data_IF_771218467746
#
_entry.id   IF_771218467746
#
_cell.length_a   1.000
_cell.length_b   1.000
_cell.length_c   1.000
_cell.angle_alpha   90.00
_cell.angle_beta   90.00
_cell.angle_gamma   90.00
#
_symmetry.space_group_name_H-M   'P 1'
#
loop_
_entity.id
_entity.type
_entity.pdbx_description
1 polymer ?
#
# COMPACT_ATOMS: atom_id res chain seq x y z
N UNK A 1 -6.61 36.13 -25.72
CA UNK A 1 -6.88 34.80 -25.19
C UNK A 1 -5.39 33.76 -26.24
N UNK A 2 -5.20 34.24 -27.43
CA UNK A 2 -4.11 33.26 -28.27
C UNK A 2 -2.62 33.75 -27.92
N UNK A 3 -2.05 34.93 -27.28
CA UNK A 3 -0.79 35.10 -26.44
C UNK A 3 -0.78 34.39 -25.14
N UNK A 4 -1.94 34.40 -24.48
CA UNK A 4 -2.09 33.69 -23.28
C UNK A 4 -1.82 31.87 -23.16
N UNK A 5 -2.71 31.39 -24.15
CA UNK A 5 -2.45 30.26 -24.32
C UNK A 5 -0.98 29.95 -25.15
N UNK A 6 -0.41 30.36 -25.85
CA UNK A 6 1.03 30.39 -26.65
C UNK A 6 2.00 30.09 -25.14
N UNK A 7 1.86 31.37 -24.29
CA UNK A 7 2.54 31.72 -23.57
C UNK A 7 2.82 30.35 -22.45
N UNK A 8 1.63 29.67 -21.97
CA UNK A 8 1.00 28.71 -20.99
C UNK A 8 1.95 27.53 -21.72
N UNK A 9 1.80 27.15 -23.39
CA UNK A 9 2.43 26.34 -24.03
C UNK A 9 3.70 26.25 -23.82
N UNK A 10 4.43 27.35 -23.85
CA UNK A 10 5.81 27.14 -23.89
C UNK A 10 6.34 27.33 -22.77
N UNK A 11 5.83 27.89 -21.61
CA UNK A 11 6.25 27.45 -20.06
C UNK A 11 6.02 25.83 -19.84
N UNK A 12 4.90 25.16 -20.51
CA UNK A 12 4.81 23.83 -20.05
C UNK A 12 5.79 22.51 -20.56
N UNK A 13 6.05 23.40 -22.11
CA UNK A 13 6.95 22.92 -23.06
C UNK A 13 8.62 22.84 -22.55
N UNK A 14 9.01 23.82 -21.62
CA UNK A 14 10.35 24.18 -21.52
C UNK A 14 10.17 23.51 -20.05
N UNK A 15 9.28 23.34 -19.11
CA UNK A 15 9.17 22.78 -17.76
C UNK A 15 9.43 20.73 -18.28
N UNK A 16 8.52 20.34 -19.05
CA UNK A 16 8.84 18.91 -19.36
C UNK A 16 10.02 18.80 -19.95
N UNK A 17 10.71 19.70 -20.94
CA UNK A 17 11.86 19.51 -21.74
C UNK A 17 13.28 19.35 -20.49
N UNK A 18 12.81 20.59 -19.51
CA UNK A 18 13.89 20.35 -18.06
C UNK A 18 13.65 18.97 -17.65
N UNK A 19 12.05 18.82 -17.28
CA UNK A 19 11.80 17.75 -16.50
C UNK A 19 12.70 16.15 -16.69
N UNK A 20 12.68 16.20 -18.01
CA UNK A 20 12.77 14.77 -18.53
C UNK A 20 14.06 14.80 -19.83
N UNK A 21 14.37 15.94 -20.07
CA UNK A 21 15.41 15.80 -21.62
C UNK A 21 14.40 16.12 -23.03
N UNK A 22 14.01 14.94 -23.57
CA UNK A 22 13.35 14.85 -24.63
C UNK A 22 12.10 14.41 -24.18
N UNK A 23 10.68 13.83 -25.33
CA UNK A 23 9.81 13.28 -24.93
C UNK A 23 10.36 11.75 -25.94
N UNK A 24 10.54 11.00 -25.12
CA UNK A 24 10.81 9.75 -26.13
C UNK A 24 9.90 8.55 -25.86
N UNK A 25 10.22 7.20 -26.86
CA UNK A 25 9.25 6.10 -26.40
C UNK A 25 8.92 5.58 -25.43
N UNK A 26 10.15 5.47 -24.63
CA UNK A 26 9.73 4.78 -23.08
C UNK A 26 8.86 5.64 -22.21
N UNK A 27 9.50 6.63 -22.48
CA UNK A 27 8.31 8.27 -21.36
C UNK A 27 6.58 7.90 -21.64
N UNK A 28 6.51 7.91 -23.50
CA UNK A 28 5.33 7.70 -23.97
C UNK A 28 4.50 6.37 -23.62
N UNK A 29 5.32 5.74 -23.28
CA UNK A 29 4.85 4.18 -23.17
C UNK A 29 4.30 4.23 -21.67
N UNK A 30 5.26 4.52 -20.36
CA UNK A 30 5.11 4.86 -19.37
C UNK A 30 3.73 5.76 -18.87
N UNK A 31 3.98 7.29 -19.84
CA UNK A 31 2.35 7.69 -19.51
C UNK A 31 1.33 7.23 -20.16
N UNK A 32 1.07 6.56 -21.48
CA UNK A 32 0.14 5.75 -21.72
C UNK A 32 -0.35 5.03 -20.76
N UNK A 33 0.73 3.69 -19.93
CA UNK A 33 0.34 2.83 -19.04
C UNK A 33 -0.17 3.43 -17.78
N UNK A 34 0.21 4.75 -17.49
CA UNK A 34 -0.36 5.67 -16.75
C UNK A 34 -1.59 5.91 -17.08
N UNK A 35 -2.33 6.48 -17.79
CA UNK A 35 -3.56 6.57 -18.09
C UNK A 35 -4.14 5.70 -18.24
N UNK A 36 -3.86 4.39 -19.04
CA UNK A 36 -4.69 3.21 -18.91
C UNK A 36 -5.19 2.61 -17.50
N UNK A 37 -4.12 2.68 -16.91
CA UNK A 37 -4.20 2.45 -15.44
C UNK A 37 -5.58 3.10 -14.39
N UNK A 38 -5.24 4.52 -15.22
CA UNK A 38 -5.50 5.82 -14.04
C UNK A 38 -7.47 5.26 -14.57
N UNK A 39 -7.83 5.21 -15.82
CA UNK A 39 -9.29 4.94 -16.46
C UNK A 39 -9.46 3.22 -15.98
N UNK A 40 -9.04 2.29 -15.91
CA UNK A 40 -8.98 0.98 -15.23
C UNK A 40 -9.59 0.90 -14.28
N UNK A 41 -9.02 1.68 -13.17
CA UNK A 41 -8.89 2.00 -11.69
C UNK A 41 -10.37 2.49 -11.78
N UNK A 42 -11.04 3.30 -12.46
CA UNK A 42 -12.13 4.28 -12.18
C UNK A 42 -12.76 3.50 -12.87
N UNK A 43 -13.11 2.41 -14.25
CA UNK A 43 -13.95 1.41 -14.16
C UNK A 43 -14.02 0.47 -13.26
N UNK A 44 -12.88 -0.02 -12.65
CA UNK A 44 -12.85 -0.52 -11.55
C UNK A 44 -13.67 -0.48 -10.52
N UNK A 45 -13.70 0.81 -9.91
CA UNK A 45 -14.24 0.78 -9.04
C UNK A 45 -15.66 1.19 -8.94
N UNK A 46 -15.94 1.59 -10.36
CA UNK A 46 -17.81 1.71 -10.64
C UNK A 46 -17.87 0.31 -10.87
N UNK A 47 -17.14 -0.12 -11.48
CA UNK A 47 -18.45 -1.88 -11.61
C UNK A 47 -18.32 -2.86 -10.49
N UNK A 48 -17.33 -2.59 -9.83
CA UNK A 48 -17.05 -3.20 -8.18
C UNK A 48 -18.03 -2.56 -6.91
N UNK A 49 -19.04 -1.78 -7.69
CA UNK A 49 -19.92 -0.64 -7.15
C UNK A 49 -18.89 0.28 -5.11
N UNK A 50 -17.84 0.60 -5.31
CA UNK A 50 -16.85 0.99 -3.85
C UNK A 50 -17.30 2.52 -4.38
N UNK A 51 -17.67 2.95 -5.22
CA UNK A 51 -18.34 4.50 -5.30
C UNK A 51 -17.11 5.35 -5.75
N UNK A 52 -17.48 6.62 -6.26
CA UNK A 52 -16.37 7.14 -6.88
C UNK A 52 -15.78 8.30 -5.53
N UNK A 53 -15.24 7.90 -4.82
CA UNK A 53 -14.70 8.80 -3.82
C UNK A 53 -13.29 9.18 -4.43
N UNK A 54 -13.32 11.09 -4.49
CA UNK A 54 -12.29 11.66 -5.36
C UNK A 54 -11.20 11.78 -4.39
N UNK A 55 -11.67 11.61 -2.91
CA UNK A 55 -10.11 11.25 -1.80
C UNK A 55 -9.16 10.15 -2.78
N UNK A 56 -9.63 8.94 -3.27
CA UNK A 56 -9.00 7.78 -3.62
C UNK A 56 -8.86 8.02 -5.00
N UNK A 57 -8.78 8.67 -5.70
CA UNK A 57 -8.93 9.26 -7.25
C UNK A 57 -7.71 10.09 -7.06
N UNK A 58 -7.85 11.50 -6.33
CA UNK A 58 -6.69 12.27 -6.12
C UNK A 58 -5.44 11.61 -5.67
N UNK A 59 -5.54 10.34 -5.10
CA UNK A 59 -4.36 9.83 -4.24
C UNK A 59 -3.69 9.04 -5.29
N UNK A 60 -4.81 8.24 -6.06
CA UNK A 60 -3.72 7.60 -7.31
C UNK A 60 -3.32 8.72 -8.13
N UNK A 61 -4.11 9.89 -8.69
CA UNK A 61 -2.93 10.75 -9.38
C UNK A 61 -1.65 11.24 -8.39
N UNK A 62 -2.15 11.71 -7.47
CA UNK A 62 -1.08 12.31 -6.73
C UNK A 62 -0.01 11.02 -6.70
N UNK A 63 -0.18 9.95 -6.42
CA UNK A 63 1.29 8.70 -6.34
C UNK A 63 1.58 8.67 -7.65
N UNK A 64 1.26 8.95 -8.97
CA UNK A 64 1.68 8.94 -10.51
C UNK A 64 2.40 10.55 -10.60
N UNK A 65 2.05 11.85 -9.98
CA UNK A 65 3.08 12.56 -10.32
C UNK A 65 4.42 12.65 -9.04
N UNK A 66 4.22 11.31 -8.35
CA UNK A 66 5.30 11.21 -7.40
C UNK A 66 6.80 10.77 -8.26
N UNK A 67 5.70 9.84 -9.07
CA UNK A 67 6.97 8.70 -9.64
C UNK A 67 7.48 9.11 -11.08
N UNK A 68 6.34 10.49 -11.58
CA UNK A 68 7.52 11.41 -12.32
C UNK A 68 8.36 11.92 -11.78
N UNK A 69 7.83 12.40 -10.78
CA UNK A 69 9.10 13.30 -9.93
C UNK A 69 10.42 12.70 -9.64
N UNK A 70 10.48 11.19 -9.30
CA UNK A 70 11.06 10.47 -9.55
C UNK A 70 12.06 10.11 -10.58
N UNK A 71 11.36 10.08 -11.76
CA UNK A 71 11.74 9.65 -13.03
C UNK A 71 12.38 11.14 -13.72
N UNK A 72 11.97 11.95 -12.81
CA UNK A 72 13.06 13.55 -13.24
C UNK A 72 14.48 13.59 -12.46
N UNK A 73 14.30 12.92 -11.00
CA UNK A 73 15.43 13.18 -10.55
C UNK A 73 16.31 11.88 -10.99
N UNK A 74 15.81 10.49 -11.93
CA UNK A 74 16.53 10.16 -12.35
C UNK A 74 17.39 10.55 -13.65
N UNK A 75 15.79 11.34 -14.75
CA UNK A 75 16.99 12.43 -15.12
C UNK A 75 18.07 13.42 -15.12
N UNK A 76 17.69 13.75 -13.50
CA UNK A 76 18.90 14.65 -13.22
C UNK A 76 20.32 14.15 -13.23
N UNK A 77 20.36 13.04 -12.88
CA UNK A 77 20.93 12.27 -12.07
C UNK A 77 22.19 12.04 -13.71
N UNK A 78 21.42 11.25 -14.44
CA UNK A 78 22.00 11.04 -15.44
C UNK A 78 22.94 12.16 -16.57
N UNK A 79 22.12 13.34 -16.64
CA UNK A 79 22.90 15.09 -17.14
C UNK A 79 23.89 14.27 -16.22
N UNK A 80 24.34 14.36 -14.78
CA UNK A 80 25.55 14.78 -14.42
C UNK A 80 26.49 13.62 -14.77
N UNK A 81 25.95 12.11 -15.26
CA UNK A 81 26.91 11.05 -15.19
C UNK A 81 26.85 11.01 -16.33
N UNK A 82 26.50 11.61 -17.52
CA UNK A 82 26.69 11.55 -19.24
C UNK A 82 25.87 10.37 -19.88
N UNK A 83 25.02 9.81 -19.09
CA UNK A 83 24.41 8.63 -18.93
C UNK A 83 22.94 9.11 -19.63
N UNK A 84 22.03 8.08 -20.15
CA UNK A 84 20.41 7.56 -20.07
C UNK A 84 20.04 6.46 -19.42
N UNK A 85 20.35 5.75 -18.37
CA UNK A 85 20.89 3.94 -17.90
C UNK A 85 19.35 4.58 -16.82
N UNK A 86 19.72 5.86 -16.38
CA UNK A 86 18.67 6.03 -14.57
C UNK A 86 17.65 6.09 -14.70
N UNK A 87 17.61 7.02 -15.67
CA UNK A 87 16.11 7.94 -15.97
C UNK A 87 15.74 6.19 -17.03
N UNK A 88 16.57 5.70 -18.05
CA UNK A 88 15.50 4.38 -18.26
C UNK A 88 15.06 3.40 -17.42
N UNK A 89 15.68 2.83 -16.75
CA UNK A 89 15.63 1.89 -15.26
C UNK A 89 14.43 2.33 -14.51
N UNK A 90 14.85 3.79 -14.03
CA UNK A 90 13.59 4.07 -13.60
C UNK A 90 12.17 4.33 -14.22
N UNK A 91 11.54 4.28 -15.15
CA UNK A 91 10.91 4.31 -16.16
C UNK A 91 10.25 3.10 -16.35
N UNK A 92 11.32 1.86 -16.64
CA UNK A 92 11.21 0.30 -16.62
C UNK A 92 10.01 -0.05 -15.13
N UNK A 93 10.98 -0.15 -14.12
CA UNK A 93 10.57 -0.11 -12.62
C UNK A 93 9.15 0.57 -12.51
N UNK A 94 8.58 2.07 -12.92
CA UNK A 94 7.15 2.36 -12.50
C UNK A 94 6.28 1.84 -13.80
N UNK A 95 6.74 0.84 -14.97
CA UNK A 95 6.23 0.75 -15.93
C UNK A 95 5.48 -0.76 -15.76
N UNK A 96 6.08 -1.26 -14.65
CA UNK A 96 6.31 -3.19 -14.00
C UNK A 96 5.30 -2.32 -13.01
N UNK A 97 5.20 -1.36 -12.24
CA UNK A 97 4.08 -1.48 -11.30
C UNK A 97 2.74 -0.56 -11.74
N UNK A 98 2.62 -0.05 -13.68
CA UNK A 98 1.48 0.12 -13.45
C UNK A 98 1.04 -0.46 -14.53
N UNK A 99 1.64 -1.72 -14.51
CA UNK A 99 1.06 -3.01 -15.32
C UNK A 99 0.94 -4.29 -14.59
N UNK A 100 1.32 -3.86 -13.42
CA UNK A 100 0.53 -4.86 -11.69
C UNK A 100 -0.75 -3.95 -11.47
N UNK A 101 -0.81 -2.67 -12.01
CA UNK A 101 -1.93 -2.33 -11.06
C UNK A 101 -3.18 -2.50 -12.22
N UNK A 102 -2.65 -2.18 -13.75
CA UNK A 102 -3.63 -2.70 -14.32
C UNK A 102 -4.34 -4.06 -14.78
N UNK A 103 -3.40 -5.11 -14.50
CA UNK A 103 -3.80 -6.20 -14.06
C UNK A 103 -4.49 -6.40 -13.44
N UNK A 104 -4.35 -6.03 -12.29
CA UNK A 104 -5.34 -5.86 -10.47
C UNK A 104 -6.91 -5.48 -11.06
N UNK A 105 -6.88 -3.97 -11.87
CA UNK A 105 -7.80 -3.48 -12.26
C UNK A 105 -8.67 -4.20 -13.40
N UNK A 106 -8.28 -4.90 -14.33
CA UNK A 106 -8.30 -5.66 -15.22
C UNK A 106 -9.46 -7.24 -14.20
N UNK A 107 -8.46 -7.51 -13.34
CA UNK A 107 -9.07 -8.73 -12.28
C UNK A 107 -10.53 -8.33 -11.94
N UNK A 108 -10.46 -7.22 -11.39
CA UNK A 108 -11.52 -6.51 -10.45
C UNK A 108 -13.07 -5.99 -11.27
N UNK A 109 -12.61 -5.94 -12.62
CA UNK A 109 -14.08 -5.62 -13.73
C UNK A 109 -14.40 -6.71 -14.27
N UNK A 110 -13.64 -8.02 -14.01
CA UNK A 110 -13.49 -10.03 -14.46
C UNK A 110 -13.07 -10.06 -15.90
N UNK A 111 -12.30 -9.41 -16.31
CA UNK A 111 -11.86 -10.24 -17.56
C UNK A 111 -10.71 -11.56 -17.36
N UNK A 112 -11.28 -12.08 -17.77
CA UNK A 112 -10.38 -13.62 -18.27
C UNK A 112 -8.72 -13.13 -18.26
N UNK A 113 -8.38 -13.53 -17.17
CA UNK A 113 -6.87 -12.88 -16.86
C UNK A 113 -6.37 -14.70 -16.91
N UNK A 114 -5.02 -14.75 -17.93
CA UNK A 114 -4.78 -16.36 -18.06
C UNK A 114 -3.98 -17.06 -16.42
N UNK A 115 -4.43 -18.06 -16.00
CA UNK A 115 -3.87 -18.81 -14.80
C UNK A 115 -2.57 -18.09 -14.10
N UNK A 116 -1.44 -18.21 -14.75
CA UNK A 116 0.05 -17.61 -14.38
C UNK A 116 -0.22 -16.11 -13.94
N UNK A 117 -0.91 -15.54 -14.26
CA UNK A 117 -0.78 -13.54 -14.63
C UNK A 117 -1.96 -13.81 -13.02
N UNK A 118 -2.75 -14.38 -12.86
CA UNK A 118 -3.54 -14.58 -11.71
C UNK A 118 -2.34 -14.74 -10.12
N UNK A 119 -1.50 -16.02 -10.87
CA UNK A 119 -0.77 -16.51 -9.20
C UNK A 119 -0.07 -15.17 -9.38
N UNK A 120 1.03 -15.00 -10.03
CA UNK A 120 2.10 -14.15 -9.82
C UNK A 120 1.55 -13.31 -9.23
N UNK A 121 0.29 -12.09 -9.68
CA UNK A 121 -0.32 -11.34 -8.59
C UNK A 121 -0.28 -11.12 -7.63
N UNK A 122 -1.09 -12.72 -7.05
CA UNK A 122 -1.52 -13.48 -5.52
C UNK A 122 0.19 -13.11 -5.02
N UNK A 123 0.92 -13.49 -5.11
CA UNK A 123 2.18 -13.43 -4.83
C UNK A 123 2.73 -12.28 -4.47
N UNK A 124 2.64 -11.54 -5.10
CA UNK A 124 3.53 -10.39 -5.10
C UNK A 124 2.34 -9.49 -3.76
N UNK A 125 1.00 -9.34 -4.00
CA UNK A 125 0.39 -8.93 -2.97
C UNK A 125 0.21 -9.55 -1.43
N UNK A 126 0.52 -11.02 -1.36
CA UNK A 126 1.08 -11.22 -0.36
C UNK A 126 2.66 -10.95 0.12
N UNK A 127 3.41 -10.68 -0.37
CA UNK A 127 4.64 -10.25 0.36
C UNK A 127 4.26 -8.38 0.28
N UNK A 128 3.77 -7.71 -0.24
CA UNK A 128 3.36 -6.30 0.39
C UNK A 128 2.56 -6.62 1.82
N UNK A 129 1.44 -7.24 1.77
CA UNK A 129 0.58 -7.63 2.91
C UNK A 129 2.11 -7.96 3.89
N UNK A 130 2.61 -8.89 3.62
CA UNK A 130 4.09 -9.03 4.81
C UNK A 130 5.07 -8.22 5.73
N UNK A 131 5.10 -7.87 4.31
CA UNK A 131 5.94 -6.22 4.39
C UNK A 131 4.87 -4.78 5.32
N UNK A 132 4.08 -5.31 4.63
CA UNK A 132 3.37 -3.90 5.64
C UNK A 132 3.04 -4.24 7.32
N UNK A 133 3.16 -5.66 7.27
CA UNK A 133 3.14 -6.51 8.40
C UNK A 133 3.98 -6.08 9.48
N UNK A 134 5.42 -6.33 9.28
CA UNK A 134 6.75 -6.43 9.55
C UNK A 134 6.74 -4.58 10.05
N UNK A 135 6.36 -3.94 8.92
CA UNK A 135 6.77 -2.95 9.66
C UNK A 135 6.00 -2.23 10.48
N UNK A 136 4.62 -2.38 10.86
CA UNK A 136 4.12 -2.48 11.97
C UNK A 136 4.65 -3.06 13.23
N UNK A 137 4.77 -4.34 13.18
CA UNK A 137 5.78 -4.79 14.06
C UNK A 137 6.46 -4.05 14.93
N UNK A 138 7.95 -3.52 14.13
CA UNK A 138 8.66 -2.77 14.46
C UNK A 138 8.22 -1.09 15.17
N UNK A 139 7.14 -0.88 14.50
CA UNK A 139 6.68 0.36 14.70
C UNK A 139 5.77 0.70 16.39
N UNK A 140 5.76 -0.36 16.61
CA UNK A 140 5.13 -0.70 18.44
C UNK A 140 6.21 0.06 18.69
N UNK A 141 5.84 0.74 19.79
CA UNK A 141 7.22 0.88 20.77
C UNK A 141 7.64 -0.07 21.92
N UNK A 142 8.71 -0.22 21.59
CA UNK A 142 9.09 -1.86 22.46
C UNK A 142 8.39 -1.41 23.70
N UNK A 143 8.06 -2.66 24.39
CA UNK A 143 8.07 -2.69 26.00
C UNK A 143 8.84 -2.30 27.17
N UNK A 144 8.83 -1.31 27.67
CA UNK A 144 9.86 -0.83 28.43
C UNK A 144 9.88 -1.42 29.40
N UNK A 145 11.29 -1.74 30.75
CA UNK A 145 10.86 -2.70 31.70
C UNK A 145 9.88 -2.80 32.70
N UNK A 146 9.72 -1.39 32.98
CA UNK A 146 8.37 -1.43 33.41
C UNK A 146 7.15 -2.13 32.64
N UNK A 147 6.61 -2.01 31.82
CA UNK A 147 5.48 -2.51 30.94
C UNK A 147 5.49 -3.34 31.26
N UNK A 148 6.94 -4.54 30.86
CA UNK A 148 7.01 -5.55 31.19
C UNK A 148 7.08 -6.08 32.36
N UNK A 149 7.30 -5.95 33.41
CA UNK A 149 6.43 -6.12 34.71
C UNK A 149 5.58 -6.04 35.03
N UNK A 150 4.54 -4.76 34.50
CA UNK A 150 3.39 -4.82 34.56
C UNK A 150 2.37 -5.95 34.03
N UNK A 151 2.60 -6.42 32.85
CA UNK A 151 1.93 -7.66 32.11
C UNK A 151 2.57 -8.72 32.91
N UNK A 152 3.49 -8.96 33.67
CA UNK A 152 3.88 -10.10 34.21
C UNK A 152 3.02 -10.21 35.71
N UNK A 153 2.57 -9.22 36.25
CA UNK A 153 2.25 -8.91 37.84
C UNK A 153 0.47 -9.30 37.11
N UNK A 154 0.18 -8.44 35.84
CA UNK A 154 -1.13 -8.64 35.70
C UNK A 154 -1.69 -9.88 35.32
N UNK A 155 -0.69 -10.95 34.46
CA UNK A 155 -0.76 -12.33 34.09
C UNK A 155 -0.87 -12.64 35.79
N UNK A 156 0.10 -13.04 36.35
CA UNK A 156 -0.22 -13.84 37.48
C UNK A 156 -0.80 -13.42 38.39
N UNK A 157 -1.94 -12.49 38.92
CA UNK A 157 -3.06 -11.63 39.26
C UNK A 157 -4.37 -12.49 38.54
N UNK A 158 -4.42 -12.12 37.52
CA UNK A 158 -5.28 -13.31 36.78
C UNK A 158 -5.63 -14.65 37.07
N UNK A 159 -4.26 -15.02 37.45
CA UNK A 159 -4.14 -16.84 37.22
C UNK A 159 -4.31 -17.21 38.38
N UNK A 160 -3.94 -16.62 39.96
CA UNK A 160 -4.30 -16.22 40.98
C UNK A 160 -5.47 -16.28 41.55
N UNK A 161 -6.23 -15.11 41.25
CA UNK A 161 -7.81 -15.09 40.99
C UNK A 161 -7.94 -16.25 40.78
N UNK A 162 -8.36 -16.47 39.76
CA UNK A 162 -8.82 -18.08 38.47
C UNK A 162 -8.99 -19.16 39.42
N UNK A 163 -7.37 -19.45 40.36
CA UNK A 163 -7.12 -20.24 41.56
C UNK A 163 -8.05 -20.13 42.50
N UNK A 164 -8.32 -19.13 42.97
CA UNK A 164 -8.86 -18.80 44.41
C UNK A 164 -10.60 -18.80 43.96
N UNK A 165 -11.46 -18.34 42.94
CA UNK A 165 -12.47 -18.47 42.60
C UNK A 165 -12.85 -20.24 42.13
N UNK A 166 -11.82 -21.22 41.95
CA UNK A 166 -12.11 -22.29 41.64
C UNK A 166 -11.90 -23.40 42.98
N UNK A 167 -11.54 -22.54 43.70
CA UNK A 167 -11.09 -23.26 45.32
C UNK A 167 -12.26 -22.83 46.64
N UNK A 168 -12.98 -21.75 46.18
CA UNK A 168 -14.01 -21.27 47.20
C UNK A 168 -15.21 -21.87 46.52
N UNK A 169 -15.59 -21.80 45.19
CA UNK A 169 -16.37 -22.83 44.35
C UNK A 169 -16.52 -24.16 44.90
N UNK A 170 -15.19 -25.01 45.43
CA UNK A 170 -15.27 -26.61 45.66
C UNK A 170 -15.59 -26.57 46.97
N UNK A 171 -14.98 -25.60 48.10
CA UNK A 171 -15.52 -25.35 49.56
C UNK A 171 -16.90 -25.13 50.31
N UNK A 172 -17.31 -24.19 48.73
CA UNK A 172 -19.30 -24.01 49.22
C UNK A 172 -19.70 -24.98 48.78
N UNK A 173 -19.72 -26.01 47.63
CA UNK A 173 -19.99 -27.06 47.39
C UNK A 173 -20.07 -28.39 47.89
N UNK A 174 -18.68 -28.92 49.29
CA UNK A 174 -18.59 -29.34 50.18
C UNK A 174 -19.38 -29.24 51.43
N UNK A 175 -19.66 -27.62 51.81
CA UNK A 175 -20.59 -27.30 53.04
C UNK A 175 -22.15 -27.38 52.78
N UNK A 176 -22.28 -27.24 51.64
CA UNK A 176 -23.84 -27.40 50.68
C UNK A 176 -24.05 -29.15 51.18
N UNK A 177 -23.55 -30.32 51.32
CA UNK A 177 -23.84 -31.39 51.02
C UNK A 177 -23.82 -31.70 52.78
N UNK A 178 -23.10 -31.03 53.52
CA UNK A 178 -23.39 -31.69 54.97
C UNK A 178 -24.38 -31.31 55.96
N UNK A 179 -24.97 -30.69 55.78
CA UNK A 179 -26.50 -30.39 56.15
C UNK A 179 -27.78 -30.50 56.10
N UNK A 180 -27.57 -31.26 55.10
CA UNK A 180 -28.82 -32.34 55.00
C UNK A 180 -29.13 -33.65 55.15
N UNK A 181 -29.16 -33.95 55.81
CA UNK A 181 -29.27 -35.58 56.96
C UNK A 181 -29.22 -35.53 58.45
N UNK A 182 -30.51 -34.70 58.44
CA UNK A 182 -31.33 -34.92 59.36
C UNK A 182 -33.16 -35.36 59.08
#
# INVERSE_FOLDING_TARGET
MHLSVNTFAVISGAFVTFAFGGWDQLLSLLAVAMAVDYVTGLAAAVRTGAGLNSNIGFWGIARKGLMLTVVLLAHRIDLIMGTDFIKGGAIYFYLVNELISITENYAKIGLPLPAKLRQAIAVLKKQEDQEYLANREWSKPQPTPDNIKQQAETGQTLQDDSAKQTMDGLQKKSESKGNGSD
#
